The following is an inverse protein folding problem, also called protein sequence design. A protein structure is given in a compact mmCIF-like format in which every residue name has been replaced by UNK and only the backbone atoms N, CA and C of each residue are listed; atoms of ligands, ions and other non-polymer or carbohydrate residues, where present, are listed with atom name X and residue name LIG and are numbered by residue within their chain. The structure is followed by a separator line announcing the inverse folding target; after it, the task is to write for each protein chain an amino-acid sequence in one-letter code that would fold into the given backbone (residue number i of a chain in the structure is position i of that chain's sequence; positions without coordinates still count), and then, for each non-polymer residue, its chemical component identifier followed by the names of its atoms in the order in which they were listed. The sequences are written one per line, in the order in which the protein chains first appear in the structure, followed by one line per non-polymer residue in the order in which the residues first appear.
data_IF_975572788807
#
_entry.id   IF_975572788807
#
_cell.length_a   1.000
_cell.length_b   1.000
_cell.length_c   1.000
_cell.angle_alpha   90.00
_cell.angle_beta   90.00
_cell.angle_gamma   90.00
#
_symmetry.space_group_name_H-M   'P 1'
#
loop_
_entity.id
_entity.type
_entity.pdbx_description
1 polymer ?
#
# COMPACT_ATOMS: atom_id res chain seq x y z
N UNK A 1 -26.04 -35.35 28.81
CA UNK A 1 -25.98 -34.48 27.49
C UNK A 1 -24.70 -33.75 27.64
N UNK A 2 -23.61 -34.01 27.36
CA UNK A 2 -22.75 -32.82 27.10
C UNK A 2 -22.43 -32.40 26.07
N UNK A 3 -22.81 -31.04 25.78
CA UNK A 3 -22.62 -30.19 24.06
C UNK A 3 -21.19 -29.94 24.81
N UNK A 4 -20.12 -30.91 23.67
CA UNK A 4 -18.81 -29.82 23.84
C UNK A 4 -18.94 -28.92 22.60
N UNK A 5 -18.56 -27.58 23.52
CA UNK A 5 -17.86 -26.68 22.53
C UNK A 5 -17.03 -26.59 21.95
N UNK A 6 -16.80 -27.12 20.93
CA UNK A 6 -15.31 -26.86 20.19
C UNK A 6 -15.23 -25.32 19.63
N UNK A 7 -14.19 -25.06 20.58
CA UNK A 7 -13.39 -23.61 20.27
C UNK A 7 -12.95 -23.76 18.97
N UNK A 8 -13.06 -22.09 18.04
CA UNK A 8 -12.30 -22.05 16.59
C UNK A 8 -10.92 -22.68 16.97
N UNK A 9 -10.68 -23.77 15.41
CA UNK A 9 -9.83 -24.17 15.18
C UNK A 9 -8.56 -23.40 14.77
N UNK A 10 -6.99 -23.50 15.28
CA UNK A 10 -6.04 -22.81 14.54
C UNK A 10 -6.13 -22.03 13.09
N UNK A 11 -6.10 -20.85 13.00
CA UNK A 11 -6.59 -20.75 11.83
C UNK A 11 -5.58 -21.48 10.56
N UNK A 12 -5.73 -21.50 9.48
CA UNK A 12 -5.21 -21.68 8.31
C UNK A 12 -3.79 -21.00 8.00
N UNK A 13 -2.41 -21.68 7.96
CA UNK A 13 -1.47 -20.73 7.29
C UNK A 13 -2.13 -19.19 6.37
N UNK A 14 -2.62 -19.58 5.54
CA UNK A 14 -3.11 -18.62 4.48
C UNK A 14 -4.13 -17.74 5.02
N UNK A 15 -4.85 -18.32 6.14
CA UNK A 15 -5.62 -17.10 6.58
C UNK A 15 -5.19 -16.10 7.34
N UNK A 16 -3.63 -16.21 7.30
CA UNK A 16 -2.56 -14.93 8.10
C UNK A 16 -2.13 -14.09 6.93
N UNK A 17 -2.41 -14.51 5.93
CA UNK A 17 -1.68 -13.89 4.69
C UNK A 17 -2.52 -12.88 4.16
N UNK A 18 -2.23 -11.70 3.88
CA UNK A 18 -3.34 -10.54 3.91
C UNK A 18 -3.33 -10.61 2.18
N UNK A 19 -2.02 -10.73 1.39
CA UNK A 19 -2.21 -10.24 0.26
C UNK A 19 -0.93 -11.08 -0.38
N UNK A 20 -1.34 -11.90 -1.17
CA UNK A 20 -0.38 -13.21 -1.78
C UNK A 20 -0.01 -12.90 -3.41
N UNK A 21 0.82 -13.03 -3.73
CA UNK A 21 1.53 -13.19 -5.41
C UNK A 21 1.86 -14.79 -5.42
N UNK A 22 1.23 -15.20 -6.45
CA UNK A 22 1.68 -16.66 -7.05
C UNK A 22 2.27 -16.66 -8.21
N UNK A 23 3.51 -15.93 -8.80
CA UNK A 23 4.44 -16.37 -9.78
C UNK A 23 3.41 -15.05 -10.78
N UNK A 24 3.56 -14.22 -10.55
CA UNK A 24 3.41 -12.82 -11.22
C UNK A 24 4.31 -12.60 -12.39
N UNK A 25 3.67 -12.48 -13.15
CA UNK A 25 4.04 -11.81 -14.77
C UNK A 25 3.35 -10.70 -15.55
N UNK A 26 4.35 -9.40 -15.86
CA UNK A 26 3.65 -8.40 -16.09
C UNK A 26 4.68 -7.95 -17.18
N UNK A 27 4.65 -7.62 -18.30
CA UNK A 27 5.28 -7.46 -19.53
C UNK A 27 4.66 -5.90 -20.06
N UNK A 28 4.97 -4.28 -20.92
CA UNK A 28 4.66 -3.30 -21.53
C UNK A 28 4.81 -3.46 -22.83
N UNK A 29 4.39 -2.90 -23.87
CA UNK A 29 5.02 -2.68 -24.96
C UNK A 29 4.43 -3.87 -26.19
N UNK A 30 4.63 -3.76 -27.40
CA UNK A 30 4.28 -4.33 -28.20
C UNK A 30 4.78 -5.28 -28.93
N UNK A 31 4.98 -6.22 -29.61
CA UNK A 31 5.57 -7.42 -30.33
C UNK A 31 7.37 -7.33 -30.28
N UNK A 32 7.78 -6.19 -30.80
CA UNK A 32 8.77 -5.69 -31.26
C UNK A 32 9.85 -4.65 -30.25
N UNK A 33 8.99 -4.31 -29.17
CA UNK A 33 9.51 -3.21 -28.00
C UNK A 33 8.82 -4.16 -26.06
N UNK A 34 8.70 -5.12 -26.38
CA UNK A 34 8.21 -6.11 -24.99
C UNK A 34 9.49 -5.78 -24.13
N UNK A 35 9.00 -5.06 -22.86
CA UNK A 35 9.80 -5.14 -21.68
C UNK A 35 8.93 -5.93 -20.62
N UNK A 36 9.75 -6.78 -19.59
CA UNK A 36 9.28 -6.96 -18.80
C UNK A 36 9.43 -6.24 -17.56
N UNK A 37 8.71 -5.87 -16.80
CA UNK A 37 8.45 -4.89 -15.96
C UNK A 37 8.44 -6.18 -14.50
N UNK A 38 7.98 -7.24 -14.65
CA UNK A 38 8.10 -8.18 -13.62
C UNK A 38 7.84 -10.01 -14.05
N UNK A 39 8.64 -10.44 -13.47
CA UNK A 39 8.95 -12.05 -13.97
C UNK A 39 9.03 -12.85 -13.23
N UNK A 40 8.07 -13.97 -12.61
CA UNK A 40 7.47 -15.20 -11.50
C UNK A 40 7.38 -14.36 -10.40
N UNK A 41 7.31 -13.10 -10.11
CA UNK A 41 7.24 -12.52 -8.66
C UNK A 41 6.25 -13.94 -7.74
N UNK A 42 6.97 -14.48 -6.61
CA UNK A 42 6.17 -14.78 -5.79
C UNK A 42 6.50 -14.45 -4.23
N UNK A 43 5.41 -13.66 -3.80
CA UNK A 43 5.40 -13.33 -2.24
C UNK A 43 4.41 -13.23 -1.62
N UNK A 44 4.27 -12.79 -0.37
CA UNK A 44 3.33 -12.36 0.64
C UNK A 44 3.24 -11.69 1.59
N UNK A 45 2.63 -11.09 1.88
CA UNK A 45 2.36 -10.23 2.80
C UNK A 45 1.44 -10.06 4.52
N UNK A 46 1.84 -10.66 5.57
CA UNK A 46 0.95 -10.87 6.52
C UNK A 46 0.12 -10.48 6.58
N UNK A 47 -1.00 -10.48 7.43
CA UNK A 47 -1.98 -9.22 7.89
C UNK A 47 -1.44 -8.59 9.40
N UNK A 48 -1.80 -7.57 9.31
CA UNK A 48 -1.49 -6.66 10.40
C UNK A 48 0.26 -5.95 10.83
N UNK A 49 0.69 -6.31 9.29
CA UNK A 49 2.25 -6.31 9.12
C UNK A 49 2.66 -4.43 7.84
N UNK A 50 3.51 -3.88 8.46
CA UNK A 50 3.70 -3.49 7.20
C UNK A 50 5.57 -3.84 6.89
N UNK A 51 4.85 -4.10 5.55
CA UNK A 51 6.09 -4.46 4.39
C UNK A 51 6.51 -3.28 3.86
N UNK A 52 7.79 -2.74 2.88
CA UNK A 52 8.61 -2.00 2.04
C UNK A 52 9.18 -2.84 1.11
N UNK A 53 8.82 -2.17 -0.15
CA UNK A 53 9.20 -2.92 -0.92
C UNK A 53 10.55 -1.92 -1.92
N UNK A 54 11.75 -2.23 -2.16
CA UNK A 54 12.90 -1.39 -2.44
C UNK A 54 13.66 -1.99 -3.72
N UNK A 55 14.28 -1.12 -4.69
CA UNK A 55 15.11 -1.71 -5.37
C UNK A 55 15.35 -0.52 -6.45
N UNK A 56 16.64 -0.51 -7.28
CA UNK A 56 17.07 0.27 -8.27
C UNK A 56 15.81 0.85 -8.80
N UNK A 57 15.99 2.15 -9.44
CA UNK A 57 14.78 2.90 -10.84
C UNK A 57 14.36 1.58 -12.02
N UNK A 58 13.44 2.03 -12.31
CA UNK A 58 13.19 0.79 -13.16
C UNK A 58 12.91 -0.73 -12.65
N UNK A 59 13.54 -1.23 -11.40
CA UNK A 59 13.22 -2.59 -11.82
C UNK A 59 11.86 -3.20 -10.97
N UNK A 60 10.44 -2.47 -11.32
CA UNK A 60 9.30 -2.66 -11.48
C UNK A 60 8.59 -2.52 -10.07
N UNK A 61 9.08 -1.98 -9.31
CA UNK A 61 8.61 -1.31 -7.47
C UNK A 61 7.62 -1.14 -7.98
N UNK A 62 6.72 0.07 -8.72
CA UNK A 62 5.26 0.52 -9.00
C UNK A 62 4.20 -0.28 -10.04
N UNK A 63 4.87 -1.09 -10.75
CA UNK A 63 4.26 -1.88 -11.26
C UNK A 63 4.06 -3.33 -10.42
N UNK A 64 4.38 -3.89 -9.47
CA UNK A 64 4.34 -4.51 -8.53
C UNK A 64 3.14 -4.20 -7.65
N UNK A 65 3.35 -2.72 -7.05
CA UNK A 65 2.13 -3.01 -6.05
C UNK A 65 1.03 -2.19 -7.15
N UNK A 66 1.15 -2.18 -8.54
CA UNK A 66 -0.02 -1.47 -8.79
C UNK A 66 -1.00 -3.16 -9.28
N UNK A 67 0.13 -4.51 -9.70
CA UNK A 67 -0.36 -5.49 -9.51
C UNK A 67 -0.88 -5.96 -8.05
N UNK A 68 -0.25 -6.11 -7.57
CA UNK A 68 -0.83 -6.08 -6.16
C UNK A 68 -2.44 -5.51 -5.70
N UNK A 69 -2.21 -4.46 -6.03
CA UNK A 69 -3.90 -3.93 -5.69
C UNK A 69 -4.76 -3.62 -6.51
N UNK A 70 -4.54 -4.85 -7.49
CA UNK A 70 -5.13 -5.07 -9.03
C UNK A 70 -5.81 -3.54 -9.68
N UNK A 71 -4.34 -2.63 -9.56
CA UNK A 71 -4.78 -1.25 -10.22
C UNK A 71 -4.38 -2.00 -11.84
N UNK A 72 -3.69 -2.69 -12.26
CA UNK A 72 -3.38 -3.26 -13.14
C UNK A 72 -3.12 -4.89 -13.10
N UNK A 73 -3.34 -5.06 -14.22
CA UNK A 73 -3.82 -7.09 -14.45
C UNK A 73 -2.25 -7.37 -14.95
N UNK A 74 -2.18 -8.13 -13.79
CA UNK A 74 -0.99 -9.68 -14.22
C UNK A 74 -1.12 -10.04 -15.51
N UNK A 75 -0.13 -10.38 -16.38
CA UNK A 75 -0.24 -10.71 -18.06
C UNK A 75 -0.28 -12.73 -17.21
N UNK A 76 -0.04 -13.15 -16.37
CA UNK A 76 0.09 -14.57 -15.96
C UNK A 76 0.45 -14.54 -13.96
N UNK A 77 -0.09 -15.44 -13.47
CA UNK A 77 -0.02 -15.76 -12.73
C UNK A 77 -1.41 -15.52 -11.48
N UNK A 78 -1.54 -15.67 -10.14
CA UNK A 78 -2.40 -15.04 -9.16
C UNK A 78 -2.16 -13.70 -8.27
N UNK A 79 -3.01 -12.78 -8.25
CA UNK A 79 -3.00 -11.99 -6.86
C UNK A 79 -4.45 -12.44 -6.10
N UNK A 80 -4.32 -12.37 -4.58
CA UNK A 80 -4.88 -12.64 -3.82
C UNK A 80 -4.80 -11.69 -2.93
N UNK A 81 -6.38 -11.33 -2.23
CA UNK A 81 -6.47 -9.99 -1.28
C UNK A 81 -7.34 -10.95 -0.12
N UNK A 82 -6.74 -10.77 0.99
CA UNK A 82 -7.98 -11.24 1.81
C UNK A 82 -8.76 -12.42 1.54
N UNK A 83 -8.46 -13.52 0.88
CA UNK A 83 -8.76 -14.93 0.39
C UNK A 83 -9.58 -14.65 -1.29
N UNK A 84 -9.34 -13.64 -1.81
CA UNK A 84 -9.99 -12.88 -3.09
C UNK A 84 -9.02 -13.24 -3.99
N UNK A 85 -9.31 -14.24 -4.87
CA UNK A 85 -8.61 -14.04 -6.25
C UNK A 85 -8.84 -13.15 -7.23
N UNK A 86 -7.80 -12.03 -7.69
CA UNK A 86 -8.04 -10.91 -8.37
C UNK A 86 -8.39 -10.83 -9.69
N UNK A 87 -7.06 -11.90 -10.18
CA UNK A 87 -6.88 -12.12 -11.71
C UNK A 87 -8.04 -13.08 -12.20
N UNK A 88 -9.09 -13.52 -10.96
CA UNK A 88 -10.14 -14.28 -12.24
C UNK A 88 -11.89 -13.19 -11.95
N UNK A 89 -11.52 -12.43 -11.32
CA UNK A 89 -12.71 -11.22 -11.15
C UNK A 89 -12.91 -10.40 -12.38
N UNK A 90 -14.22 -10.18 -12.86
CA UNK A 90 -14.43 -9.15 -14.00
C UNK A 90 -13.97 -7.56 -13.26
N UNK A 91 -14.14 -6.90 -14.22
CA UNK A 91 -13.85 -5.76 -13.99
C UNK A 91 -14.91 -4.89 -12.75
N UNK A 92 -16.34 -5.20 -12.64
CA UNK A 92 -16.97 -4.54 -12.05
C UNK A 92 -17.21 -5.43 -10.83
N UNK A 93 -16.91 -6.72 -10.36
CA UNK A 93 -16.33 -7.19 -9.16
C UNK A 93 -14.89 -6.56 -8.88
N UNK A 94 -13.90 -6.36 -9.45
CA UNK A 94 -12.28 -6.07 -9.02
C UNK A 94 -12.70 -4.17 -9.05
N UNK A 95 -13.98 -3.56 -9.77
CA UNK A 95 -13.84 -2.31 -8.98
C UNK A 95 -14.67 -2.44 -7.75
N UNK A 96 -15.74 -3.02 -7.26
CA UNK A 96 -16.10 -2.97 -6.27
C UNK A 96 -14.86 -3.69 -4.81
N UNK A 97 -14.34 -4.43 -5.20
CA UNK A 97 -13.20 -5.03 -4.45
C UNK A 97 -12.31 -4.48 -4.00
N UNK A 98 -11.61 -3.38 -5.16
CA UNK A 98 -10.74 -1.84 -4.62
C UNK A 98 -11.16 -1.08 -4.19
N UNK A 99 -12.41 -0.73 -4.24
CA UNK A 99 -13.47 -0.01 -3.72
C UNK A 99 -13.44 -0.01 -2.05
N UNK A 100 -13.91 -1.40 -1.63
CA UNK A 100 -13.88 -2.00 -0.41
C UNK A 100 -12.70 -1.99 0.55
N UNK A 101 -11.71 -2.53 -0.11
CA UNK A 101 -11.05 -3.34 0.33
C UNK A 101 -9.26 -2.97 0.37
N UNK A 102 -9.66 -2.11 -0.78
CA UNK A 102 -8.31 -1.52 -0.66
C UNK A 102 -7.75 0.31 -0.85
N UNK A 103 -7.36 0.54 0.19
CA UNK A 103 -6.91 1.85 -0.13
C UNK A 103 -5.50 2.27 -0.15
N UNK A 104 -5.47 3.61 -0.84
CA UNK A 104 -4.04 3.66 -2.02
C UNK A 104 -3.38 4.85 -1.56
N UNK A 105 -2.52 5.15 -1.37
CA UNK A 105 -1.55 6.78 -1.03
C UNK A 105 -0.69 6.58 -2.73
N UNK A 106 -0.67 7.68 -3.11
CA UNK A 106 0.66 8.57 -4.29
C UNK A 106 1.42 9.19 -3.93
N UNK A 107 2.74 9.00 -3.91
CA UNK A 107 3.76 10.17 -4.00
C UNK A 107 3.07 11.84 -3.89
N UNK A 108 2.10 11.94 -5.48
CA UNK A 108 1.88 13.03 -5.75
C UNK A 108 0.37 13.91 -5.05
N UNK A 109 -0.23 13.14 -3.69
CA UNK A 109 -1.05 12.91 -2.99
C UNK A 109 -2.70 13.23 -3.57
N UNK A 110 -2.62 13.49 -4.87
CA UNK A 110 -3.61 12.87 -5.60
C UNK A 110 -4.72 13.93 -5.43
N UNK A 111 -5.06 14.30 -4.96
CA UNK A 111 -6.35 15.59 -4.05
C UNK A 111 -6.69 16.34 -5.22
N UNK A 112 -8.19 16.46 -5.09
CA UNK A 112 -8.62 17.40 -5.98
C UNK A 112 -9.10 18.47 -5.28
N UNK A 113 -8.32 19.64 -6.31
CA UNK A 113 -7.89 21.27 -5.70
C UNK A 113 -9.05 21.87 -5.30
N UNK A 114 -9.76 21.73 -5.92
CA UNK A 114 -11.55 22.31 -5.28
C UNK A 114 -11.79 21.83 -4.30
N UNK A 115 -11.76 20.89 -3.96
CA UNK A 115 -12.28 19.92 -2.47
C UNK A 115 -11.39 20.56 -1.56
N UNK A 116 -12.40 20.63 -0.18
CA UNK A 116 -11.38 20.86 0.74
C UNK A 116 -11.34 19.88 1.81
N UNK A 117 -10.37 19.57 2.46
CA UNK A 117 -10.04 18.03 3.04
C UNK A 117 -11.08 17.06 3.37
N UNK A 118 -12.15 17.45 4.28
CA UNK A 118 -13.12 16.98 4.17
C UNK A 118 -13.92 16.30 3.07
N UNK A 119 -13.67 16.71 2.34
CA UNK A 119 -14.83 16.59 0.75
C UNK A 119 -13.70 15.62 0.04
N UNK A 120 -12.51 15.58 0.27
CA UNK A 120 -11.27 14.65 -0.21
C UNK A 120 -11.18 13.12 -0.02
N UNK A 121 -11.71 13.53 1.63
CA UNK A 121 -11.82 12.21 2.48
C UNK A 121 -13.09 11.23 2.25
N UNK A 122 -13.82 12.18 1.92
CA UNK A 122 -15.38 11.77 1.51
C UNK A 122 -15.58 11.06 -0.20
N UNK A 123 -14.37 11.72 -0.83
CA UNK A 123 -14.53 11.22 -1.72
C UNK A 123 -15.19 9.64 -1.85
N UNK A 124 -14.13 8.75 -2.40
CA UNK A 124 -14.23 7.54 -2.59
C UNK A 124 -15.81 6.74 -1.93
N UNK A 125 -16.19 7.35 -0.85
CA UNK A 125 -17.96 6.90 -0.22
C UNK A 125 -18.69 7.48 -1.50
N UNK A 126 -18.79 8.38 -1.82
CA UNK A 126 -19.52 9.18 -2.29
C UNK A 126 -19.43 9.20 -3.26
N UNK A 127 -18.40 8.53 -4.65
CA UNK A 127 -18.59 7.93 -5.78
C UNK A 127 -18.92 6.07 -5.80
N UNK A 128 -18.47 5.92 -4.50
CA UNK A 128 -19.45 4.48 -4.42
C UNK A 128 -21.09 4.58 -4.44
N UNK A 129 -21.52 5.52 -4.28
CA UNK A 129 -22.96 6.00 -4.02
C UNK A 129 -23.21 6.09 -2.18
N UNK A 130 -22.36 6.34 -1.67
CA UNK A 130 -22.58 6.31 0.29
C UNK A 130 -22.69 7.70 0.47
N UNK A 131 -23.35 7.92 1.51
CA UNK A 131 -23.09 9.37 2.20
C UNK A 131 -22.87 8.97 3.35
N UNK A 132 -21.28 9.22 3.96
CA UNK A 132 -20.48 8.73 4.82
C UNK A 132 -20.75 10.05 6.30
N UNK A 133 -21.31 8.92 7.47
CA UNK A 133 -21.52 9.75 8.72
C UNK A 133 -20.37 10.75 9.00
N UNK A 134 -21.12 11.88 9.05
CA UNK A 134 -20.30 13.27 9.23
C UNK A 134 -18.87 12.82 10.61
N UNK A 135 -19.22 12.13 11.34
CA UNK A 135 -18.83 11.63 12.20
C UNK A 135 -17.73 10.77 11.97
N UNK A 136 -17.65 10.07 11.11
CA UNK A 136 -16.61 9.04 10.56
C UNK A 136 -15.74 9.81 9.45
N UNK A 137 -15.80 10.82 9.19
CA UNK A 137 -14.91 11.65 7.98
C UNK A 137 -13.80 12.42 9.12
N UNK A 138 -15.06 12.98 10.25
CA UNK A 138 -14.48 13.92 11.58
C UNK A 138 -12.89 12.50 12.45
N UNK A 139 -13.30 11.83 12.53
CA UNK A 139 -12.62 10.80 12.98
C UNK A 139 -11.47 10.76 12.30
N UNK A 140 -11.70 10.58 11.17
CA UNK A 140 -10.50 10.00 10.43
C UNK A 140 -9.57 11.24 10.10
N UNK A 141 -10.15 12.72 10.08
CA UNK A 141 -9.44 13.69 10.41
C UNK A 141 -8.98 13.80 11.69
N UNK A 142 -9.05 13.59 12.31
CA UNK A 142 -8.64 13.65 13.63
C UNK A 142 -7.37 13.01 13.79
N UNK A 143 -7.72 11.21 14.10
CA UNK A 143 -6.24 10.34 14.39
C UNK A 143 -5.48 11.09 13.66
N UNK A 144 -5.24 11.66 12.19
CA UNK A 144 -4.35 12.36 11.12
C UNK A 144 -3.43 13.53 11.79
N UNK A 145 -4.29 14.39 12.82
CA UNK A 145 -3.93 15.49 13.23
C UNK A 145 -4.59 16.51 12.45
N UNK A 146 -5.36 16.39 11.95
CA UNK A 146 -6.42 17.51 11.41
C UNK A 146 -7.38 17.70 11.45
N UNK A 147 -7.99 17.45 12.51
CA UNK A 147 -9.50 18.07 12.76
C UNK A 147 -9.62 19.55 13.13
N UNK A 148 -8.72 20.80 12.79
CA UNK A 148 -8.66 22.07 12.56
C UNK A 148 -8.45 22.46 11.33
N UNK A 149 -8.22 21.35 9.73
CA UNK A 149 -8.26 21.73 8.83
C UNK A 149 -9.03 21.13 7.76
N UNK A 150 -10.02 20.52 7.91
CA UNK A 150 -11.19 20.30 7.60
C UNK A 150 -11.72 20.54 6.48
N UNK A 151 -11.80 22.06 6.48
CA UNK A 151 -12.09 22.98 5.43
C UNK A 151 -11.23 23.54 4.85
N UNK A 152 -10.04 23.38 4.91
CA UNK A 152 -9.13 23.69 4.26
C UNK A 152 -9.29 23.00 2.39
N UNK A 153 -8.05 23.64 1.82
CA UNK A 153 -8.03 23.27 0.45
C UNK A 153 -6.60 22.52 0.14
N UNK A 154 -6.57 21.78 -0.86
CA UNK A 154 -5.30 21.32 -0.62
C UNK A 154 -4.17 22.81 -0.88
N UNK A 155 -4.43 24.11 -1.36
CA UNK A 155 -3.41 24.76 -1.99
C UNK A 155 -3.54 25.47 -0.31
N UNK A 156 -4.13 25.47 0.91
CA UNK A 156 -3.78 25.72 1.94
C UNK A 156 -3.32 25.28 2.86
N UNK A 157 -2.41 23.99 2.60
CA UNK A 157 -2.15 22.46 3.34
C UNK A 157 -0.79 22.51 3.29
N UNK A 158 -0.01 22.26 3.82
CA UNK A 158 1.59 21.66 4.09
C UNK A 158 1.66 20.45 2.97
N UNK A 159 2.43 19.86 2.78
CA UNK A 159 2.44 18.87 1.85
C UNK A 159 2.46 17.76 2.61
N UNK A 160 3.06 17.72 3.92
CA UNK A 160 2.74 16.99 4.83
C UNK A 160 1.24 16.57 5.75
N UNK A 161 0.63 17.68 5.34
CA UNK A 161 -1.05 18.31 5.77
C UNK A 161 -1.77 17.48 4.89
N UNK A 162 -1.38 17.79 2.95
CA UNK A 162 -1.95 17.04 2.24
C UNK A 162 -1.89 15.33 1.73
N UNK A 163 -0.53 15.20 2.30
CA UNK A 163 0.18 13.43 2.30
C UNK A 163 -1.23 13.09 3.15
N UNK A 164 -1.18 13.61 4.86
CA UNK A 164 -2.10 13.11 5.72
C UNK A 164 -3.56 12.92 5.35
N UNK A 165 -4.01 14.08 4.43
CA UNK A 165 -5.11 13.93 3.75
C UNK A 165 -5.83 13.13 3.05
N UNK A 166 -4.72 12.78 2.06
CA UNK A 166 -4.39 11.47 1.04
C UNK A 166 -4.43 10.08 2.55
N UNK A 167 -3.97 9.67 2.94
CA UNK A 167 -3.95 8.86 3.95
C UNK A 167 -5.49 8.48 4.19
N UNK A 168 -6.08 9.92 4.79
CA UNK A 168 -7.23 10.01 5.63
C UNK A 168 -8.43 9.20 4.75
N UNK A 169 -8.15 10.08 3.31
CA UNK A 169 -8.81 9.32 2.20
C UNK A 169 -9.06 8.09 1.76
N UNK A 170 -7.91 7.24 2.03
CA UNK A 170 -7.39 5.33 1.78
C UNK A 170 -7.84 5.65 2.79
N UNK A 171 -8.21 5.72 4.27
CA UNK A 171 -8.58 5.14 5.37
C UNK A 171 -9.88 4.95 5.57
N UNK A 172 -10.53 6.23 5.06
CA UNK A 172 -12.23 5.96 5.49
C UNK A 172 -12.86 5.21 5.06
N UNK A 173 -12.57 4.11 3.78
CA UNK A 173 -13.61 2.95 4.11
C UNK A 173 -13.02 1.60 4.69
N UNK A 174 -12.13 1.84 5.44
CA UNK A 174 -11.40 1.06 6.17
C UNK A 174 -10.77 -0.35 5.81
N UNK A 175 -10.06 -0.14 4.54
CA UNK A 175 -9.73 -1.23 3.24
C UNK A 175 -8.90 -1.90 4.10
N UNK A 176 -8.78 -3.18 3.82
CA UNK A 176 -7.95 -4.40 4.48
C UNK A 176 -6.84 -4.46 4.22
N UNK A 177 -6.06 -4.23 3.24
CA UNK A 177 -4.75 -3.41 3.06
C UNK A 177 -4.50 -1.63 2.42
N UNK A 178 -3.42 -1.14 3.17
CA UNK A 178 -3.01 0.04 2.22
C UNK A 178 -1.79 0.02 1.29
N UNK A 179 -1.80 -0.08 0.08
CA UNK A 179 -0.19 0.13 -0.65
C UNK A 179 -0.64 1.87 -0.47
N UNK A 180 1.49 2.28 -0.34
CA UNK A 180 1.71 3.26 -0.43
C UNK A 180 2.49 3.36 -1.65
N UNK A 181 2.74 4.13 -2.89
CA UNK A 181 3.40 4.48 -3.80
C UNK A 181 4.12 5.94 -3.46
N UNK A 182 5.52 5.15 -2.99
CA UNK A 182 6.46 6.74 -2.44
C UNK A 182 6.13 7.78 -1.62
N UNK A 183 4.79 7.05 -0.43
CA UNK A 183 4.32 8.08 0.78
C UNK A 183 4.91 9.25 1.00
N UNK A 184 6.07 9.07 1.10
CA UNK A 184 7.43 10.22 1.38
C UNK A 184 7.91 11.19 0.54
N UNK A 185 8.02 10.54 -0.45
CA UNK A 185 8.74 10.90 -2.24
C UNK A 185 8.57 12.78 -1.89
N UNK A 186 7.42 13.27 -2.02
CA UNK A 186 7.35 14.81 -2.18
C UNK A 186 7.45 15.73 -0.92
N UNK A 187 7.87 14.97 0.05
CA UNK A 187 7.60 15.66 1.76
C UNK A 187 9.27 16.11 2.07
N UNK A 188 9.48 17.24 3.16
CA UNK A 188 10.44 17.25 3.31
C UNK A 188 10.63 16.46 4.48
N UNK A 189 11.97 16.48 5.35
CA UNK A 189 12.44 15.14 6.14
C UNK A 189 11.66 15.06 7.67
N UNK A 190 11.50 16.82 8.20
CA UNK A 190 10.14 16.33 9.30
C UNK A 190 9.12 15.61 8.76
N UNK A 191 8.54 16.23 8.23
CA UNK A 191 7.48 15.66 7.72
C UNK A 191 7.14 14.07 7.09
N UNK A 192 8.18 14.25 6.49
CA UNK A 192 8.65 12.54 6.28
C UNK A 192 8.49 11.60 7.40
N UNK A 193 9.02 12.27 8.41
CA UNK A 193 9.30 11.02 9.51
C UNK A 193 8.18 11.25 10.27
N UNK A 194 7.05 11.99 10.10
CA UNK A 194 5.90 12.03 10.57
C UNK A 194 4.73 11.73 10.29
N UNK A 195 5.09 11.34 8.80
CA UNK A 195 3.94 10.13 7.90
C UNK A 195 4.43 9.12 8.19
N UNK A 196 5.62 8.52 8.15
CA UNK A 196 6.27 7.32 8.47
C UNK A 196 5.69 6.80 9.81
N UNK A 197 5.85 7.43 10.88
CA UNK A 197 5.24 7.40 12.20
C UNK A 197 3.94 6.86 12.14
N UNK A 198 2.78 7.68 11.50
CA UNK A 198 1.80 7.81 11.54
C UNK A 198 1.19 5.97 10.87
N UNK A 199 1.79 5.67 10.14
CA UNK A 199 2.03 4.82 9.40
C UNK A 199 1.78 3.51 10.47
N UNK A 200 3.43 3.89 10.75
CA UNK A 200 4.05 2.55 12.38
C UNK A 200 2.58 2.63 13.15
N UNK A 201 2.12 3.62 13.91
CA UNK A 201 1.18 3.62 14.78
C UNK A 201 -0.64 2.78 13.94
N UNK A 202 -0.47 2.91 12.73
CA UNK A 202 -2.12 2.36 11.75
C UNK A 202 -1.71 1.03 12.21
N UNK A 203 -0.45 0.24 11.92
CA UNK A 203 0.11 -1.39 11.84
C UNK A 203 -0.14 -1.67 13.30
N UNK A 204 0.35 -0.98 14.89
CA UNK A 204 0.21 -1.00 15.87
C UNK A 204 -0.96 -1.09 16.27
N UNK A 205 -1.78 0.10 16.58
CA UNK A 205 -2.89 0.20 17.39
C UNK A 205 -4.41 -0.39 16.63
N UNK A 206 -4.24 -0.62 15.28
CA UNK A 206 -5.22 -1.18 14.24
C UNK A 206 -5.13 -2.38 13.73
N UNK A 207 -3.92 -2.98 13.79
CA UNK A 207 -3.70 -4.29 12.77
C UNK A 207 -3.84 -3.72 11.55
N UNK A 208 -4.08 -2.91 10.74
CA UNK A 208 -3.32 -2.33 9.58
C UNK A 208 -2.53 -2.46 8.93
N UNK A 209 -2.86 -3.77 7.61
CA UNK A 209 -1.81 -4.06 6.72
C UNK A 209 -1.37 -3.04 5.61
N UNK A 210 -0.18 -3.15 5.93
CA UNK A 210 0.37 -1.91 5.15
C UNK A 210 2.08 -2.06 3.85
N UNK A 211 1.72 -2.34 2.77
CA UNK A 211 2.39 -2.38 1.47
C UNK A 211 3.09 -0.82 0.95
N UNK A 212 4.17 -0.90 0.97
CA UNK A 212 4.95 0.74 0.63
C UNK A 212 5.54 0.09 -0.41
N UNK A 213 6.10 0.87 -1.55
CA UNK A 213 6.73 0.89 -2.32
C UNK A 213 8.12 2.75 -1.73
N UNK A 214 9.22 2.28 -1.67
CA UNK A 214 10.43 3.41 -1.53
C UNK A 214 11.92 3.09 -2.26
N UNK A 215 12.34 4.36 -2.43
CA UNK A 215 13.33 4.22 -3.02
C UNK A 215 14.66 4.54 -1.80
N UNK A 216 14.14 5.34 -0.54
CA UNK A 216 14.40 5.78 0.89
C UNK A 216 14.75 4.55 1.51
N UNK A 217 15.72 4.46 2.10
CA UNK A 217 16.35 3.41 3.02
C UNK A 217 15.64 3.64 4.66
N UNK A 218 15.84 4.80 4.78
CA UNK A 218 14.85 5.47 5.97
C UNK A 218 13.48 5.40 6.12
N UNK A 219 12.71 5.46 5.02
CA UNK A 219 11.77 5.43 4.66
C UNK A 219 11.39 3.62 5.04
N UNK A 220 12.29 3.16 4.49
CA UNK A 220 12.03 1.66 4.23
C UNK A 220 12.31 1.09 5.89
N UNK A 221 13.25 1.77 6.69
CA UNK A 221 13.51 0.56 8.20
C UNK A 221 12.36 1.40 8.88
N UNK A 222 11.38 2.11 7.83
CA UNK A 222 10.22 2.50 9.10
C UNK A 222 9.18 1.01 8.77
N UNK A 223 9.58 -0.02 8.12
CA UNK A 223 8.23 -1.43 8.09
C UNK A 223 9.51 -2.41 8.75
N UNK A 224 8.51 -3.56 9.19
CA UNK A 224 9.24 -4.75 9.78
C UNK A 224 9.92 -5.51 8.86
N UNK A 225 9.56 -5.26 7.55
CA UNK A 225 10.40 -5.95 6.51
C UNK A 225 10.37 -5.64 5.20
N UNK A 226 11.69 -5.42 4.76
CA UNK A 226 11.91 -5.23 3.34
C UNK A 226 12.07 -6.08 2.17
N UNK A 227 11.80 -6.28 1.78
CA UNK A 227 11.75 -6.60 -0.01
C UNK A 227 12.33 -5.96 -1.02
N UNK A 228 13.15 -6.66 -1.61
CA UNK A 228 13.81 -6.22 -2.77
C UNK A 228 13.72 -6.58 -4.26
N UNK A 229 13.62 -5.76 -5.12
CA UNK A 229 13.41 -6.30 -6.43
C UNK A 229 14.31 -5.61 -7.30
N UNK A 230 14.73 -6.60 -7.89
CA UNK A 230 16.04 -6.38 -9.11
C UNK A 230 15.52 -6.81 -10.22
N UNK A 231 15.49 -6.29 -11.25
CA UNK A 231 15.11 -6.91 -12.84
C UNK A 231 13.36 -7.30 -13.00
N UNK A 232 13.02 -6.92 -12.05
CA UNK A 232 11.41 -7.48 -12.28
C UNK A 232 11.18 -8.96 -11.28
N UNK A 233 12.56 -9.36 -10.72
CA UNK A 233 12.45 -10.07 -10.11
C UNK A 233 12.24 -10.27 -8.41
N UNK A 234 12.32 -11.00 -7.48
CA UNK A 234 12.75 -10.84 -6.17
C UNK A 234 14.23 -11.14 -6.04
N UNK A 235 14.96 -10.38 -5.19
CA UNK A 235 16.49 -10.60 -4.79
C UNK A 235 16.88 -10.35 -3.57
N UNK A 236 15.55 -10.57 -2.80
CA UNK A 236 16.20 -10.95 -1.12
C UNK A 236 15.16 -10.29 -0.15
N UNK A 237 15.15 -10.37 0.92
CA UNK A 237 14.25 -9.78 2.11
C UNK A 237 15.19 -9.40 3.26
N UNK A 238 14.83 -8.24 4.04
CA UNK A 238 15.31 -7.96 5.08
C UNK A 238 13.91 -7.84 6.40
N UNK A 239 14.10 -8.73 7.48
CA UNK A 239 13.69 -8.48 8.66
C UNK A 239 14.41 -7.36 9.57
N UNK A 240 13.19 -6.44 9.92
CA UNK A 240 13.58 -6.08 10.99
C UNK A 240 15.04 -4.81 10.73
N UNK A 241 14.49 -4.68 9.56
CA UNK A 241 15.41 -3.79 9.12
C UNK A 241 16.14 -2.07 9.43
N UNK A 242 17.68 -1.71 9.47
CA UNK A 242 17.80 -0.63 10.20
C UNK A 242 18.08 0.47 8.85
N UNK A 243 18.31 1.91 8.38
CA UNK A 243 18.14 2.30 7.82
C UNK A 243 19.98 1.50 7.04
N UNK A 244 21.04 1.57 7.53
CA UNK A 244 22.13 1.04 7.13
C UNK A 244 22.17 0.19 6.76
N UNK A 245 21.66 -1.21 7.44
CA UNK A 245 21.26 -2.38 6.69
C UNK A 245 20.68 -2.57 5.17
N UNK A 246 19.47 -1.60 5.16
CA UNK A 246 18.65 -1.17 3.90
C UNK A 246 19.65 -0.45 2.84
N UNK A 247 20.17 -0.01 2.92
CA UNK A 247 21.67 1.04 3.04
C UNK A 247 22.49 -0.21 1.97
N UNK A 248 23.02 -0.70 2.66
CA UNK A 248 24.21 -1.36 2.37
C UNK A 248 23.79 -2.99 1.78
N UNK A 249 22.65 -3.24 1.77
CA UNK A 249 21.74 -4.10 1.05
C UNK A 249 21.49 -3.98 -0.79
N UNK A 250 21.09 -2.28 -0.84
CA UNK A 250 20.90 -1.85 -1.91
C UNK A 250 22.32 -1.72 -2.57
N UNK A 251 23.30 -1.15 -1.94
CA UNK A 251 24.66 -1.07 -2.75
C UNK A 251 25.30 -2.56 -3.50
N UNK A 252 24.92 -3.67 -2.81
CA UNK A 252 25.41 -4.88 -3.13
C UNK A 252 24.66 -5.36 -4.36
N UNK A 253 23.30 -4.80 -4.50
CA UNK A 253 22.20 -5.20 -5.48
C UNK A 253 22.29 -4.61 -6.79
N UNK A 254 23.23 -3.18 -6.55
CA UNK A 254 23.67 -2.48 -8.16
C UNK A 254 24.95 -2.56 -8.38
N UNK A 255 25.98 -3.40 -7.32
CA UNK A 255 26.96 -3.71 -7.93
C UNK A 255 27.00 -4.92 -9.25
N UNK A 256 25.66 -5.80 -8.95
CA UNK A 256 26.08 -6.84 -9.80
C UNK A 256 25.77 -6.95 -11.05
N UNK A 257 26.35 -6.45 -12.39
CA UNK A 257 26.69 -6.12 -13.52
C UNK A 257 25.48 -7.20 -14.38
N UNK A 258 24.92 -6.55 -14.97
CA UNK A 258 23.80 -6.74 -16.30
C UNK A 258 24.68 -7.72 -16.77
#
# INVERSE_FOLDING_TARGET
MEQSLAGPGPASVDDRKMVILRSISKAYGSRDNRVAALTEVTADFPAGTFTAIMGASGSGKSTLLQCAAGLDRVDSGEVVIAGTNLSSLKENALTRMRREQIGFVFQSFNLVPSLTARQNVELPMRLAGHRPPRSQVTSALAELGLSDREKHRPSQLSGGQQQRVAIARALVTRPKVLFADEPTGALDSASSRNVLALLRNLVSSRGQTIIMVTHDPIAAAAAGRVIFLGDGRLVGELLDPTAETVAARLATLEDVPC
#
